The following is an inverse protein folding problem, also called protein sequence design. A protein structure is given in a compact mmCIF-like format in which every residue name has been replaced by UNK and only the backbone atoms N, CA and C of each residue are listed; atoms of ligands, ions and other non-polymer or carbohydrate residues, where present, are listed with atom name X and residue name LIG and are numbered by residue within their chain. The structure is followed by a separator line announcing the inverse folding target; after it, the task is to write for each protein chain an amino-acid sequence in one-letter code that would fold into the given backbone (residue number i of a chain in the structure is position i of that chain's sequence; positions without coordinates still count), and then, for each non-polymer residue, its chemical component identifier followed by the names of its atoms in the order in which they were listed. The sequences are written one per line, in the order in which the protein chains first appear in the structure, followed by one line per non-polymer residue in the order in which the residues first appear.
data_IF_281362375916
#
_entry.id   IF_281362375916
#
_cell.length_a   1.000
_cell.length_b   1.000
_cell.length_c   1.000
_cell.angle_alpha   90.00
_cell.angle_beta   90.00
_cell.angle_gamma   90.00
#
_symmetry.space_group_name_H-M   'P 1'
#
loop_
_entity.id
_entity.type
_entity.pdbx_description
1 polymer ?
#
# COMPACT_ATOMS: atom_id res chain seq x y z
N UNK A 1 -12.93 70.57 41.54
CA UNK A 1 -14.13 69.64 41.25
C UNK A 1 -13.48 69.37 39.97
N UNK A 2 -12.69 68.67 40.02
CA UNK A 2 -12.19 68.37 38.42
C UNK A 2 -11.23 66.76 38.14
N UNK A 3 -11.59 65.86 39.55
CA UNK A 3 -11.12 64.61 39.50
C UNK A 3 -11.80 63.48 39.70
N UNK A 4 -12.96 63.56 39.74
CA UNK A 4 -14.14 62.60 39.72
C UNK A 4 -14.50 61.91 38.28
N UNK A 5 -14.36 62.63 36.73
CA UNK A 5 -14.54 62.45 35.70
C UNK A 5 -13.60 61.60 35.03
N UNK A 6 -12.36 61.27 35.70
CA UNK A 6 -11.76 60.30 34.39
C UNK A 6 -11.45 59.20 35.13
N UNK A 7 -11.93 58.55 36.23
CA UNK A 7 -12.12 57.02 36.68
C UNK A 7 -12.91 56.24 36.11
N UNK A 8 -14.27 57.36 35.50
CA UNK A 8 -15.78 55.84 34.95
C UNK A 8 -15.14 55.73 33.37
N UNK A 9 -14.54 56.40 33.00
CA UNK A 9 -14.20 56.12 31.87
C UNK A 9 -12.99 54.97 31.22
N UNK A 10 -12.19 55.23 31.93
CA UNK A 10 -10.82 53.99 32.71
C UNK A 10 -11.66 52.46 32.75
N UNK A 11 -12.52 52.51 33.56
CA UNK A 11 -13.46 51.55 33.82
C UNK A 11 -14.41 50.74 33.36
N UNK A 12 -15.03 51.93 32.21
CA UNK A 12 -15.78 51.48 31.12
C UNK A 12 -14.83 50.66 30.23
N UNK A 13 -13.66 51.09 29.68
CA UNK A 13 -12.29 50.76 28.66
C UNK A 13 -11.88 49.18 29.23
N UNK A 14 -11.95 49.02 30.34
CA UNK A 14 -11.53 48.08 30.51
C UNK A 14 -12.35 46.98 31.12
N UNK A 15 -13.63 46.81 31.18
CA UNK A 15 -14.59 46.50 31.27
C UNK A 15 -14.77 45.98 30.00
N UNK A 16 -14.84 46.66 28.49
CA UNK A 16 -14.94 46.01 27.58
C UNK A 16 -13.50 45.71 26.73
N UNK A 17 -12.57 45.59 27.43
CA UNK A 17 -11.04 44.75 27.01
C UNK A 17 -11.29 43.12 27.49
N UNK A 18 -11.71 43.43 28.85
CA UNK A 18 -11.97 42.29 29.14
C UNK A 18 -12.90 41.42 28.91
N UNK A 19 -14.31 41.76 28.17
CA UNK A 19 -15.23 40.96 27.34
C UNK A 19 -14.93 40.87 26.02
N UNK A 20 -14.07 41.77 25.48
CA UNK A 20 -13.18 41.60 24.48
C UNK A 20 -11.94 39.86 24.09
N UNK A 21 -11.68 40.13 25.28
CA UNK A 21 -10.26 38.63 25.70
C UNK A 21 -10.80 37.71 26.41
N UNK A 22 -11.85 37.60 26.71
CA UNK A 22 -12.68 36.48 26.93
C UNK A 22 -13.29 35.46 26.10
N UNK A 23 -14.16 36.45 24.77
CA UNK A 23 -14.54 36.15 23.45
C UNK A 23 -13.77 35.32 22.44
N UNK A 24 -12.33 35.66 22.89
CA UNK A 24 -11.11 34.94 22.03
C UNK A 24 -10.76 33.89 22.77
N UNK A 25 -10.79 33.13 23.71
CA UNK A 25 -10.42 32.08 24.60
C UNK A 25 -11.32 30.86 24.19
N UNK A 26 -12.75 31.12 23.21
CA UNK A 26 -13.88 29.68 23.06
C UNK A 26 -13.67 29.35 21.34
N UNK A 27 -12.57 29.96 20.59
CA UNK A 27 -12.78 29.42 19.37
C UNK A 27 -11.31 28.46 19.41
N UNK A 28 -11.14 27.35 20.22
CA UNK A 28 -10.83 26.56 19.89
C UNK A 28 -11.81 25.51 19.22
N UNK A 29 -12.22 25.53 18.05
CA UNK A 29 -12.53 24.75 17.10
C UNK A 29 -12.09 23.71 17.09
N UNK A 30 -12.58 22.71 17.75
CA UNK A 30 -13.01 21.35 17.26
C UNK A 30 -12.80 21.71 15.43
N UNK A 31 -11.97 20.80 15.15
CA UNK A 31 -12.20 20.67 13.58
C UNK A 31 -13.10 19.14 13.70
N UNK A 32 -14.20 19.55 13.23
CA UNK A 32 -15.45 19.00 13.05
C UNK A 32 -14.07 17.97 11.83
N UNK A 33 -13.98 16.39 12.21
CA UNK A 33 -13.40 15.19 11.92
C UNK A 33 -14.32 15.72 10.31
N UNK A 34 -13.89 15.80 8.97
CA UNK A 34 -14.89 16.10 8.10
C UNK A 34 -15.34 14.61 7.96
N UNK A 35 -16.70 14.90 7.97
CA UNK A 35 -17.34 13.32 7.29
C UNK A 35 -17.12 12.98 6.63
N UNK A 36 -16.22 11.49 6.39
CA UNK A 36 -16.38 10.51 5.23
C UNK A 36 -17.84 10.82 4.56
N UNK A 37 -17.53 11.21 3.54
CA UNK A 37 -18.50 11.44 2.18
C UNK A 37 -19.17 9.66 2.83
N UNK A 38 -20.68 9.38 2.93
CA UNK A 38 -21.04 8.42 3.20
C UNK A 38 -21.04 7.11 2.09
N UNK A 39 -20.09 6.90 1.78
CA UNK A 39 -19.52 6.01 0.66
C UNK A 39 -19.61 4.42 1.23
N UNK A 40 -20.34 3.44 0.82
CA UNK A 40 -20.04 2.23 1.04
C UNK A 40 -18.97 1.58 1.41
N UNK A 41 -19.16 0.96 2.63
CA UNK A 41 -17.32 0.16 3.07
C UNK A 41 -17.34 -0.66 2.26
N UNK A 42 -15.98 -0.68 1.53
CA UNK A 42 -15.66 -1.58 0.22
C UNK A 42 -15.17 -3.09 0.88
N UNK A 43 -15.57 -4.13 0.46
CA UNK A 43 -14.98 -5.79 0.62
C UNK A 43 -14.34 -6.59 -0.41
N UNK A 44 -13.36 -6.37 -0.60
CA UNK A 44 -11.87 -7.37 -1.20
C UNK A 44 -11.69 -8.28 -0.92
N UNK A 45 -11.39 -9.02 -2.19
CA UNK A 45 -10.11 -10.19 -1.72
C UNK A 45 -9.20 -10.62 -3.16
N UNK A 46 -8.25 -10.50 -2.75
CA UNK A 46 -7.30 -10.98 -3.40
C UNK A 46 -7.17 -12.46 -3.71
N UNK A 47 -7.00 -12.60 -5.05
CA UNK A 47 -6.95 -14.01 -5.75
C UNK A 47 -6.18 -14.38 -7.11
N UNK A 48 -5.66 -15.21 -7.07
CA UNK A 48 -4.38 -15.96 -8.28
C UNK A 48 -5.45 -16.71 -9.24
N UNK A 49 -5.68 -16.11 -10.47
CA UNK A 49 -6.20 -16.76 -11.31
C UNK A 49 -4.96 -17.97 -12.25
N UNK A 50 -6.09 -19.65 -12.31
CA UNK A 50 -5.56 -20.67 -12.89
C UNK A 50 -6.15 -20.51 -14.05
N UNK A 51 -4.69 -20.62 -15.28
CA UNK A 51 -5.28 -20.55 -16.26
C UNK A 51 -5.88 -21.79 -16.98
N UNK A 52 -6.02 -22.75 -15.93
CA UNK A 52 -6.46 -24.35 -16.18
C UNK A 52 -8.09 -24.43 -15.49
N UNK A 53 -8.46 -23.10 -15.24
CA UNK A 53 -9.77 -23.56 -14.36
C UNK A 53 -10.54 -23.05 -15.23
N UNK A 54 -11.86 -23.52 -15.55
CA UNK A 54 -13.09 -23.23 -16.45
C UNK A 54 -13.85 -22.24 -15.83
N UNK A 55 -14.35 -21.75 -17.00
CA UNK A 55 -15.48 -20.42 -16.97
C UNK A 55 -16.56 -20.91 -15.85
N UNK A 56 -16.94 -21.71 -15.81
CA UNK A 56 -18.34 -22.79 -14.97
C UNK A 56 -17.56 -22.45 -13.45
N UNK A 57 -16.58 -22.93 -13.44
CA UNK A 57 -15.81 -22.90 -11.74
C UNK A 57 -15.40 -21.63 -11.39
N UNK A 58 -15.00 -20.89 -12.05
CA UNK A 58 -14.58 -19.38 -12.08
C UNK A 58 -15.74 -18.90 -11.55
N UNK A 59 -17.11 -18.92 -12.16
CA UNK A 59 -18.55 -18.38 -11.76
C UNK A 59 -19.04 -18.83 -10.61
N UNK A 60 -18.60 -20.12 -10.66
CA UNK A 60 -18.85 -20.11 -8.85
C UNK A 60 -18.15 -19.63 -8.01
N UNK A 61 -17.21 -19.77 -7.95
CA UNK A 61 -16.20 -19.15 -6.88
C UNK A 61 -16.75 -17.66 -7.10
N UNK A 62 -16.93 -17.16 -7.91
CA UNK A 62 -17.01 -15.70 -8.09
C UNK A 62 -18.60 -15.26 -7.23
N UNK A 63 -19.86 -16.71 -7.46
CA UNK A 63 -20.67 -16.37 -6.56
C UNK A 63 -20.83 -16.66 -5.44
N UNK A 64 -19.81 -17.38 -4.84
CA UNK A 64 -19.48 -17.76 -3.58
C UNK A 64 -18.93 -16.76 -2.40
N UNK A 65 -18.16 -15.61 -3.53
CA UNK A 65 -17.52 -14.51 -3.21
C UNK A 65 -18.69 -13.37 -2.72
N UNK A 66 -19.56 -13.36 -3.89
CA UNK A 66 -20.46 -12.36 -3.81
C UNK A 66 -21.61 -12.89 -2.61
N UNK A 67 -22.15 -14.12 -2.57
CA UNK A 67 -22.75 -14.51 -1.76
C UNK A 67 -22.52 -14.31 -0.29
N UNK A 68 -20.78 -14.53 0.07
CA UNK A 68 -20.25 -14.03 1.36
C UNK A 68 -20.12 -12.98 1.64
N UNK A 69 -20.76 -11.60 0.11
CA UNK A 69 -20.64 -10.18 0.92
C UNK A 69 -19.44 -9.47 0.27
N UNK A 70 -18.40 -10.15 -0.61
CA UNK A 70 -17.27 -9.23 -1.63
C UNK A 70 -18.22 -8.70 -2.16
N UNK A 71 -17.40 -7.25 -2.67
CA UNK A 71 -17.80 -6.44 -3.58
C UNK A 71 -16.60 -6.62 -4.65
N UNK A 72 -15.21 -6.75 -4.15
CA UNK A 72 -14.69 -6.49 -5.70
C UNK A 72 -13.70 -7.23 -5.52
N UNK A 73 -13.08 -8.06 -6.10
CA UNK A 73 -12.28 -9.44 -6.48
C UNK A 73 -10.30 -8.51 -7.30
N UNK A 74 -9.41 -8.72 -6.56
CA UNK A 74 -8.10 -8.39 -7.00
C UNK A 74 -7.27 -9.41 -7.30
N UNK A 75 -7.23 -9.25 -9.12
CA UNK A 75 -7.36 -10.77 -9.52
C UNK A 75 -5.65 -10.66 -10.29
N UNK A 76 -4.65 -11.35 -9.56
CA UNK A 76 -3.65 -11.66 -10.31
C UNK A 76 -3.70 -12.77 -11.41
N UNK A 77 -3.64 -12.57 -12.69
CA UNK A 77 -3.59 -13.13 -14.00
C UNK A 77 -1.74 -13.41 -14.33
N UNK A 78 -0.88 -13.10 -13.52
CA UNK A 78 0.33 -13.43 -14.09
C UNK A 78 0.83 -12.10 -14.84
N UNK A 79 0.04 -11.19 -15.31
CA UNK A 79 0.38 -10.43 -16.11
C UNK A 79 -0.48 -10.47 -17.79
N UNK A 80 -1.31 -11.69 -18.33
CA UNK A 80 -1.67 -12.14 -18.84
C UNK A 80 -3.19 -11.08 -18.87
N UNK A 81 -2.94 -10.30 -19.78
CA UNK A 81 -4.24 -9.56 -20.75
C UNK A 81 -5.67 -9.89 -20.80
N UNK A 82 -4.98 -11.36 -21.67
CA UNK A 82 -6.29 -12.47 -22.62
C UNK A 82 -6.78 -12.78 -20.94
N UNK A 83 -6.55 -13.31 -19.86
CA UNK A 83 -6.76 -14.39 -19.17
C UNK A 83 -7.75 -12.98 -18.20
N UNK A 84 -7.09 -12.04 -18.18
CA UNK A 84 -7.70 -11.36 -17.59
C UNK A 84 -9.18 -10.38 -17.85
N UNK A 85 -9.58 -10.75 -19.24
CA UNK A 85 -10.19 -10.66 -20.18
C UNK A 85 -11.52 -11.11 -20.27
N UNK A 86 -11.38 -12.34 -20.26
CA UNK A 86 -11.73 -13.76 -20.26
C UNK A 86 -12.45 -13.85 -18.53
N UNK A 87 -12.12 -13.14 -17.30
CA UNK A 87 -12.48 -13.32 -16.25
C UNK A 87 -13.37 -12.10 -15.99
N UNK A 88 -12.58 -11.19 -16.56
CA UNK A 88 -13.55 -9.61 -16.49
C UNK A 88 -15.29 -9.63 -16.11
N UNK A 89 -15.45 -10.23 -17.68
CA UNK A 89 -17.25 -10.69 -17.68
C UNK A 89 -17.52 -12.10 -16.66
N UNK A 90 -17.13 -12.41 -16.27
CA UNK A 90 -17.75 -13.73 -15.41
C UNK A 90 -18.22 -12.82 -13.98
N UNK A 91 -16.60 -12.47 -13.14
CA UNK A 91 -16.67 -11.30 -11.95
C UNK A 91 -18.44 -10.44 -11.75
N UNK A 92 -18.23 -9.62 -13.33
CA UNK A 92 -18.97 -8.38 -13.38
C UNK A 92 -20.61 -9.09 -13.33
N UNK A 93 -20.75 -10.26 -13.97
CA UNK A 93 -22.33 -10.72 -14.33
C UNK A 93 -22.74 -11.13 -12.63
N UNK A 94 -22.00 -11.57 -11.91
CA UNK A 94 -22.14 -11.67 -10.39
C UNK A 94 -22.57 -10.32 -9.28
N UNK A 95 -21.73 -9.42 -10.34
CA UNK A 95 -21.69 -8.36 -9.60
C UNK A 95 -20.58 -7.47 -8.88
N UNK A 96 -19.20 -8.63 -9.35
CA UNK A 96 -17.96 -7.86 -8.83
C UNK A 96 -17.34 -7.21 -9.34
N UNK A 97 -16.19 -6.60 -8.51
CA UNK A 97 -15.61 -5.30 -9.29
C UNK A 97 -14.30 -5.88 -9.34
N UNK A 98 -13.80 -5.40 -10.64
CA UNK A 98 -12.35 -6.16 -10.63
C UNK A 98 -11.21 -5.64 -10.56
N UNK A 99 -10.42 -5.56 -10.50
CA UNK A 99 -8.60 -5.23 -10.10
C UNK A 99 -8.17 -6.07 -10.47
N UNK A 100 -7.29 -5.66 -11.83
CA UNK A 100 -5.85 -5.96 -12.02
C UNK A 100 -4.91 -6.15 -11.28
N UNK A 101 -4.53 -6.77 -10.70
CA UNK A 101 -2.98 -7.29 -9.68
C UNK A 101 -2.33 -7.93 -10.37
N UNK A 102 -0.79 -6.90 -10.24
CA UNK A 102 0.72 -7.32 -10.73
C UNK A 102 1.59 -6.93 -9.56
N UNK A 103 2.35 -7.74 -9.63
CA UNK A 103 3.49 -8.00 -9.02
C UNK A 103 4.34 -6.85 -9.88
N UNK A 104 4.34 -5.51 -9.79
CA UNK A 104 5.62 -4.44 -10.01
C UNK A 104 6.80 -4.95 -10.09
N UNK A 105 7.74 -4.70 -9.18
CA UNK A 105 8.92 -4.82 -9.11
C UNK A 105 9.54 -6.10 -9.40
N UNK A 106 9.06 -7.29 -8.32
CA UNK A 106 9.17 -8.47 -8.16
C UNK A 106 9.02 -9.66 -9.43
N UNK A 107 9.76 -9.75 -10.09
CA UNK A 107 9.46 -10.61 -11.36
C UNK A 107 9.88 -11.95 -11.50
N UNK A 108 9.84 -13.02 -10.82
CA UNK A 108 10.45 -14.36 -11.17
C UNK A 108 9.81 -14.92 -12.55
N UNK A 109 10.40 -15.30 -13.24
CA UNK A 109 10.01 -16.37 -13.97
C UNK A 109 9.20 -15.08 -15.09
N UNK A 110 9.71 -13.82 -15.69
CA UNK A 110 9.29 -12.88 -16.02
C UNK A 110 10.09 -13.57 -18.16
N UNK A 111 9.80 -14.03 -18.43
CA UNK A 111 10.29 -14.28 -20.05
C UNK A 111 11.16 -13.13 -20.51
N UNK A 112 10.71 -12.06 -20.33
CA UNK A 112 11.51 -11.05 -21.25
C UNK A 112 12.58 -10.43 -19.97
N UNK A 113 12.22 -10.49 -19.01
CA UNK A 113 13.30 -9.79 -17.92
C UNK A 113 14.44 -10.46 -17.61
N UNK A 114 14.17 -12.22 -17.84
CA UNK A 114 15.68 -13.35 -17.39
C UNK A 114 16.50 -13.09 -18.47
N UNK A 115 15.85 -12.62 -19.70
CA UNK A 115 16.98 -12.21 -20.80
C UNK A 115 17.70 -10.98 -20.72
N UNK A 116 17.60 -10.06 -19.25
CA UNK A 116 18.39 -8.83 -19.22
C UNK A 116 19.29 -9.14 -17.43
N UNK A 117 19.73 -9.63 -17.37
CA UNK A 117 20.41 -10.01 -16.21
C UNK A 117 20.61 -8.59 -15.79
N UNK A 118 21.14 -7.72 -16.18
CA UNK A 118 21.57 -6.30 -15.78
C UNK A 118 20.46 -5.60 -15.51
N UNK A 119 18.80 -5.82 -15.39
CA UNK A 119 17.87 -5.06 -14.97
C UNK A 119 17.53 -5.30 -13.98
N UNK A 120 18.45 -6.47 -12.89
CA UNK A 120 17.63 -6.48 -11.78
C UNK A 120 19.00 -5.72 -10.54
N UNK A 121 17.90 -5.79 -9.80
CA UNK A 121 18.46 -5.21 -8.31
C UNK A 121 19.80 -5.70 -7.98
N UNK A 122 21.15 -4.80 -7.89
CA UNK A 122 22.08 -5.14 -6.86
C UNK A 122 22.26 -4.83 -5.34
N UNK A 123 22.47 -6.21 -4.66
CA UNK A 123 22.65 -5.29 -3.21
C UNK A 123 24.05 -4.76 -3.00
N UNK A 124 24.66 -3.95 -1.23
CA UNK A 124 25.47 -3.60 -1.38
C UNK A 124 26.96 -4.32 -1.70
N UNK A 125 26.45 -5.34 -0.74
CA UNK A 125 27.97 -6.61 -1.17
C UNK A 125 28.33 -6.99 -2.72
N UNK A 126 26.86 -6.30 -3.88
CA UNK A 126 27.83 -6.54 -5.25
C UNK A 126 27.00 -7.62 -6.50
N UNK A 127 25.82 -8.45 -5.25
CA UNK A 127 25.25 -9.68 -5.92
C UNK A 127 23.72 -8.92 -6.25
N UNK A 128 23.37 -9.53 -7.40
CA UNK A 128 22.46 -9.31 -7.98
C UNK A 128 21.11 -10.06 -7.53
N UNK A 129 20.42 -9.27 -7.32
CA UNK A 129 18.98 -10.78 -7.75
C UNK A 129 18.75 -11.38 -9.05
N UNK A 130 19.38 -11.37 -9.55
CA UNK A 130 19.62 -12.26 -10.78
C UNK A 130 19.89 -13.86 -10.03
N UNK A 131 20.55 -13.76 -9.56
CA UNK A 131 21.17 -15.15 -9.06
C UNK A 131 21.42 -15.50 -7.70
N UNK A 132 21.39 -14.42 -6.69
CA UNK A 132 21.46 -14.35 -5.47
C UNK A 132 20.62 -13.22 -4.95
N UNK A 133 18.97 -14.53 -4.56
CA UNK A 133 17.92 -14.19 -4.20
C UNK A 133 17.73 -13.76 -2.67
N UNK A 134 17.48 -12.72 -2.43
CA UNK A 134 17.07 -12.42 -0.81
C UNK A 134 15.78 -13.01 -0.42
N UNK A 135 16.33 -14.03 0.98
CA UNK A 135 15.37 -14.45 1.91
C UNK A 135 14.76 -15.58 0.85
N UNK A 136 13.57 -15.16 -0.56
CA UNK A 136 13.10 -16.75 -0.85
C UNK A 136 13.33 -16.81 -2.55
N UNK A 137 13.00 -18.02 -2.97
CA UNK A 137 13.46 -18.19 -4.15
C UNK A 137 12.99 -17.60 -5.69
N UNK A 138 11.97 -16.66 -5.04
CA UNK A 138 10.96 -16.22 -6.06
C UNK A 138 11.57 -14.64 -5.85
N UNK A 139 12.63 -13.65 -5.11
CA UNK A 139 12.43 -13.08 -4.94
C UNK A 139 13.86 -12.32 -5.66
N UNK A 140 13.21 -11.97 -7.15
CA UNK A 140 14.08 -11.52 -8.52
C UNK A 140 13.48 -9.96 -8.45
N UNK A 141 14.13 -9.36 -8.25
CA UNK A 141 14.02 -7.55 -8.66
C UNK A 141 14.77 -6.52 -8.98
N UNK A 142 13.43 -6.03 -9.66
CA UNK A 142 14.25 -5.27 -10.70
C UNK A 142 14.14 -3.75 -10.36
N UNK A 143 15.27 -3.47 -11.01
CA UNK A 143 15.51 -1.89 -10.44
C UNK A 143 14.48 -0.36 -10.89
N UNK A 144 13.96 0.22 -9.78
CA UNK A 144 13.23 1.39 -10.64
C UNK A 144 14.11 2.66 -11.19
N UNK A 145 15.24 2.41 -11.50
CA UNK A 145 16.06 3.44 -11.44
C UNK A 145 16.96 3.01 -13.28
N UNK A 146 16.66 2.56 -13.57
CA UNK A 146 17.11 1.46 -15.15
C UNK A 146 15.92 1.97 -16.02
N UNK A 147 16.02 2.60 -16.80
CA UNK A 147 15.21 3.07 -17.85
C UNK A 147 14.31 2.05 -18.60
N UNK A 148 15.04 0.73 -19.03
CA UNK A 148 14.55 0.08 -19.64
C UNK A 148 13.75 -1.21 -18.82
N UNK A 149 14.15 -1.46 -17.71
CA UNK A 149 13.37 -2.35 -16.52
C UNK A 149 12.36 -1.47 -16.23
N UNK A 150 12.40 -0.44 -15.97
CA UNK A 150 10.73 1.03 -15.72
C UNK A 150 10.27 0.55 -16.79
N UNK A 151 10.49 0.92 -17.92
CA UNK A 151 9.63 1.01 -18.79
C UNK A 151 8.91 -0.07 -19.26
N UNK A 152 9.76 -1.85 -19.08
CA UNK A 152 9.01 -2.97 -19.04
C UNK A 152 7.79 -3.31 -18.62
N UNK A 153 7.92 -2.54 -16.76
CA UNK A 153 7.00 -3.07 -15.60
C UNK A 153 5.95 -2.13 -16.52
N UNK A 154 6.33 -0.61 -16.58
CA UNK A 154 5.04 -0.07 -17.56
C UNK A 154 4.75 0.20 -18.61
N UNK A 155 4.97 -1.10 -19.13
CA UNK A 155 4.33 -1.80 -20.82
C UNK A 155 3.36 -2.41 -20.34
N UNK A 156 3.77 -3.23 -18.81
CA UNK A 156 3.19 -4.71 -18.42
C UNK A 156 1.52 -3.74 -18.26
N UNK A 157 1.85 -2.68 -17.04
CA UNK A 157 0.88 -2.08 -16.47
C UNK A 157 -0.09 -1.40 -17.85
N UNK A 158 0.07 -0.79 -19.16
CA UNK A 158 -0.55 -0.47 -20.00
C UNK A 158 -1.10 -1.58 -20.54
N UNK A 159 -0.62 -2.53 -20.27
CA UNK A 159 -1.18 -4.08 -21.24
C UNK A 159 -2.39 -3.94 -20.26
N UNK A 160 -2.28 -4.16 -19.08
CA UNK A 160 -3.58 -4.57 -18.07
C UNK A 160 -4.59 -3.58 -17.98
N UNK A 161 -4.23 -1.96 -18.20
CA UNK A 161 -5.12 -0.62 -18.48
C UNK A 161 -5.97 -0.41 -19.35
N UNK A 162 -5.64 -1.68 -20.47
CA UNK A 162 -6.07 -1.45 -22.06
C UNK A 162 -7.44 -2.86 -21.80
N UNK A 163 -7.68 -3.35 -20.73
CA UNK A 163 -8.75 -4.41 -20.45
C UNK A 163 -9.96 -3.62 -19.68
N UNK A 164 -10.86 -4.58 -21.01
CA UNK A 164 -12.18 -3.52 -20.88
C UNK A 164 -12.86 -3.94 -19.83
N UNK A 165 -13.69 -3.43 -18.49
CA UNK A 165 -14.29 -3.66 -17.32
C UNK A 165 -13.92 -3.75 -16.03
N UNK A 166 -12.45 -3.65 -16.27
CA UNK A 166 -11.55 -3.30 -14.96
C UNK A 166 -11.88 -2.32 -14.17
N UNK A 167 -11.73 -2.07 -13.23
CA UNK A 167 -11.77 -0.94 -12.28
C UNK A 167 -10.63 0.08 -12.17
N UNK A 168 -9.32 -1.01 -12.03
CA UNK A 168 -7.84 -0.28 -11.54
C UNK A 168 -7.08 -1.31 -12.32
N UNK A 169 -5.39 -0.81 -12.12
CA UNK A 169 -4.71 -1.81 -12.20
C UNK A 169 -4.08 -1.51 -10.39
N UNK A 170 -4.20 -2.39 -10.27
CA UNK A 170 -3.91 -2.30 -8.39
C UNK A 170 -1.98 -3.28 -8.37
N UNK A 171 -1.48 -2.27 -8.06
CA UNK A 171 0.49 -2.45 -7.83
C UNK A 171 0.45 -3.56 -6.71
N UNK A 172 1.45 -4.72 -6.77
CA UNK A 172 2.32 -5.03 -5.63
C UNK A 172 3.24 -4.99 -5.62
N UNK A 173 4.29 -5.69 -4.56
CA UNK A 173 5.87 -5.29 -4.89
C UNK A 173 6.17 -4.29 -5.21
N UNK A 174 5.67 -3.26 -5.54
CA UNK A 174 5.89 -1.55 -5.74
C UNK A 174 6.69 -1.29 -4.68
N UNK A 175 8.18 -1.47 -4.39
CA UNK A 175 8.99 -1.24 -3.46
C UNK A 175 10.51 -1.95 -3.58
N UNK A 176 11.41 -1.96 -2.85
CA UNK A 176 12.72 -2.45 -2.89
C UNK A 176 12.49 -3.91 -2.27
N UNK A 177 13.21 -4.85 -2.38
CA UNK A 177 13.40 -5.93 -1.24
C UNK A 177 13.58 -5.98 0.60
N UNK A 178 13.22 -6.91 1.20
CA UNK A 178 12.99 -6.32 2.62
C UNK A 178 14.22 -5.75 3.48
N UNK A 179 14.39 -4.84 3.57
CA UNK A 179 15.82 -4.14 4.27
C UNK A 179 15.70 -4.91 5.56
N UNK A 180 14.43 -4.51 6.25
CA UNK A 180 14.07 -5.47 7.60
C UNK A 180 12.50 -6.53 6.99
N UNK A 181 12.90 -7.68 7.67
CA UNK A 181 12.09 -8.55 7.68
C UNK A 181 10.71 -8.28 9.15
N UNK A 182 9.42 -8.58 9.12
CA UNK A 182 8.85 -8.71 9.54
C UNK A 182 9.38 -9.13 10.64
N UNK A 183 8.86 -8.90 12.26
CA UNK A 183 9.59 -10.13 13.39
C UNK A 183 9.63 -11.23 13.57
N UNK A 184 8.32 -11.22 13.36
CA UNK A 184 7.53 -13.27 13.37
C UNK A 184 8.49 -14.34 11.97
N UNK A 185 8.73 -13.40 11.06
CA UNK A 185 9.83 -14.01 9.89
C UNK A 185 11.46 -14.54 10.42
N UNK A 186 11.75 -13.26 11.27
CA UNK A 186 13.50 -13.49 11.53
C UNK A 186 14.02 -14.86 11.95
N UNK A 187 13.54 -15.49 12.88
CA UNK A 187 13.59 -17.05 13.53
C UNK A 187 13.71 -18.10 11.77
N UNK A 188 12.44 -17.65 11.00
CA UNK A 188 12.69 -18.45 10.04
C UNK A 188 14.01 -18.81 8.91
N UNK A 189 14.71 -17.32 9.29
CA UNK A 189 16.04 -17.49 8.19
C UNK A 189 17.20 -17.15 9.06
N UNK A 190 16.97 -17.58 10.64
CA UNK A 190 17.88 -17.51 11.42
C UNK A 190 19.01 -15.94 11.76
N UNK A 191 18.24 -14.64 11.51
CA UNK A 191 18.22 -13.34 11.52
C UNK A 191 18.09 -12.49 12.71
N UNK A 192 19.03 -11.86 13.02
CA UNK A 192 19.12 -10.59 13.94
C UNK A 192 19.17 -9.36 12.53
N UNK A 193 18.18 -8.51 12.42
CA UNK A 193 18.26 -7.60 12.20
C UNK A 193 17.99 -6.18 12.73
N UNK A 194 18.89 -5.85 13.92
CA UNK A 194 19.30 -4.49 14.29
C UNK A 194 19.83 -3.29 13.60
N UNK A 195 20.38 -3.59 12.48
CA UNK A 195 21.15 -2.66 11.27
C UNK A 195 20.70 -2.94 9.85
N UNK A 196 20.62 -2.06 9.54
CA UNK A 196 20.73 -2.44 7.50
C UNK A 196 21.85 -3.49 7.00
N UNK A 197 20.94 -4.77 6.91
CA UNK A 197 22.02 -5.81 6.80
C UNK A 197 22.72 -5.39 5.06
N UNK A 198 24.23 -5.21 4.86
CA UNK A 198 24.80 -5.13 3.11
C UNK A 198 23.68 -6.09 1.94
N UNK A 199 23.49 -6.99 2.80
CA UNK A 199 23.15 -7.88 1.63
C UNK A 199 21.78 -7.68 1.38
N UNK A 200 20.94 -7.09 2.20
CA UNK A 200 20.09 -6.69 1.87
C UNK A 200 19.40 -5.28 1.60
N UNK A 201 20.39 -4.72 2.14
CA UNK A 201 20.20 -3.05 1.35
C UNK A 201 20.54 -3.30 -0.29
N UNK A 202 19.49 -2.65 -0.82
CA UNK A 202 19.18 -2.68 -2.40
C UNK A 202 18.99 -1.08 -3.01
N UNK A 203 18.59 -0.48 -4.19
CA UNK A 203 19.89 -1.04 -5.26
C UNK A 203 21.18 -0.26 -5.73
N UNK A 204 22.45 -1.13 -5.64
CA UNK A 204 23.76 -0.46 -5.89
C UNK A 204 24.17 -1.09 -7.46
N UNK A 205 23.37 -1.29 -8.31
CA UNK A 205 23.78 -1.45 -9.89
C UNK A 205 24.10 -0.05 -10.32
N UNK A 206 24.93 -0.03 -11.35
CA UNK A 206 25.29 0.86 -11.84
C UNK A 206 24.17 2.22 -12.05
N UNK A 207 23.21 1.76 -12.58
CA UNK A 207 22.29 2.53 -13.31
C UNK A 207 22.31 3.33 -11.97
N UNK A 208 21.94 2.93 -10.96
CA UNK A 208 21.60 3.58 -9.65
C UNK A 208 23.03 4.52 -8.71
N UNK A 209 24.16 4.16 -8.89
CA UNK A 209 24.94 4.57 -8.42
C UNK A 209 25.94 5.98 -9.31
N UNK A 210 25.52 5.83 -11.00
CA UNK A 210 26.16 6.90 -11.42
C UNK A 210 24.93 7.97 -11.95
N UNK A 211 23.92 7.75 -11.49
CA UNK A 211 22.85 8.52 -11.69
C UNK A 211 23.01 9.53 -10.00
N UNK A 212 23.16 8.86 -9.19
CA UNK A 212 23.02 9.47 -7.71
C UNK A 212 24.41 10.21 -7.97
N UNK A 213 25.46 9.63 -8.27
CA UNK A 213 26.66 10.32 -8.16
C UNK A 213 26.64 11.83 -9.08
N UNK A 214 25.83 12.05 -10.06
CA UNK A 214 25.71 12.79 -11.45
C UNK A 214 24.63 13.82 -10.21
N UNK A 215 23.97 13.14 -9.43
CA UNK A 215 23.10 14.53 -8.63
C UNK A 215 23.51 14.88 -7.54
N UNK A 216 24.43 14.14 -6.95
CA UNK A 216 24.58 14.31 -5.67
C UNK A 216 26.42 14.32 -5.17
N UNK A 217 26.92 13.91 -6.31
CA UNK A 217 28.48 14.30 -6.34
C UNK A 217 29.34 13.18 -5.26
N UNK A 218 28.54 11.83 -4.83
CA UNK A 218 29.22 11.31 -4.21
C UNK A 218 29.04 9.74 -4.74
N UNK A 219 29.52 8.55 -4.24
CA UNK A 219 29.30 7.13 -4.38
C UNK A 219 28.87 6.92 -3.29
N UNK A 220 27.57 6.07 -3.07
CA UNK A 220 26.90 5.14 -2.20
C UNK A 220 27.78 3.85 -1.81
N UNK A 221 28.59 3.70 -2.32
CA UNK A 221 29.38 2.22 -2.54
C UNK A 221 30.69 3.04 -1.62
N UNK A 222 30.80 4.34 -1.45
CA UNK A 222 31.89 4.53 -0.80
C UNK A 222 31.55 5.27 0.97
N UNK A 223 30.29 5.12 1.14
CA UNK A 223 29.64 5.44 2.32
C UNK A 223 29.99 4.36 3.69
N UNK A 224 30.13 4.68 4.50
CA UNK A 224 30.41 3.27 5.42
C UNK A 224 29.31 3.26 6.37
N UNK A 225 28.10 4.11 6.48
CA UNK A 225 27.12 4.10 6.64
C UNK A 225 25.63 4.60 6.10
N UNK A 226 24.76 3.38 4.79
CA UNK A 226 24.25 4.44 3.97
C UNK A 226 22.76 4.53 4.73
N UNK A 227 22.41 3.97 5.95
CA UNK A 227 21.16 3.83 6.73
C UNK A 227 20.73 5.54 7.22
N UNK A 228 22.17 6.28 7.51
CA UNK A 228 22.02 7.80 7.88
C UNK A 228 21.66 8.51 6.40
N UNK A 229 22.35 8.07 5.42
CA UNK A 229 22.82 9.31 4.08
C UNK A 229 21.05 9.21 3.80
N UNK A 230 20.78 10.02 4.15
CA UNK A 230 19.07 10.67 3.69
C UNK A 230 19.50 11.22 2.32
N UNK A 231 20.18 11.67 1.49
CA UNK A 231 20.32 11.61 0.20
C UNK A 231 20.27 10.48 -0.54
N UNK A 232 20.85 9.58 0.09
CA UNK A 232 20.71 7.95 -0.75
C UNK A 232 19.49 7.39 -0.41
N UNK A 233 18.90 7.22 0.56
CA UNK A 233 17.47 7.07 0.78
C UNK A 233 16.26 7.55 0.05
N UNK A 234 16.62 8.91 -0.08
CA UNK A 234 15.49 9.32 -0.38
C UNK A 234 15.88 9.28 -2.07
N UNK A 235 16.77 9.25 -3.00
CA UNK A 235 17.26 8.75 -4.01
C UNK A 235 16.10 7.84 -4.49
N UNK A 236 16.65 6.51 -3.70
CA UNK A 236 15.88 4.89 -3.62
C UNK A 236 14.25 5.55 -4.00
N UNK A 237 13.62 5.85 -2.66
CA UNK A 237 12.49 6.35 -2.51
C UNK A 237 11.56 6.70 -3.53
N UNK A 238 12.59 8.24 -4.37
CA UNK A 238 12.26 8.87 -5.61
C UNK A 238 12.04 7.84 -6.86
N UNK A 239 12.81 7.00 -7.10
CA UNK A 239 12.89 5.66 -8.09
C UNK A 239 11.34 5.16 -7.93
N UNK A 240 10.81 4.85 -6.57
CA UNK A 240 10.07 3.85 -6.72
C UNK A 240 8.59 4.84 -6.90
N UNK A 241 8.57 5.86 -6.36
CA UNK A 241 7.81 7.28 -6.45
C UNK A 241 7.26 7.50 -8.07
N UNK A 242 8.65 7.47 -9.32
CA UNK A 242 8.65 7.95 -10.47
C UNK A 242 8.06 6.72 -11.17
N UNK A 243 8.36 5.44 -10.69
CA UNK A 243 7.32 4.43 -11.93
C UNK A 243 5.42 4.75 -10.80
N UNK A 244 5.15 4.77 -10.09
CA UNK A 244 4.01 5.08 -9.40
C UNK A 244 3.52 6.13 -10.09
N UNK A 245 4.57 7.80 -10.32
CA UNK A 245 3.87 8.58 -11.06
C UNK A 245 3.42 8.35 -12.56
N UNK A 246 3.93 7.55 -13.13
CA UNK A 246 4.45 7.02 -14.78
C UNK A 246 2.91 6.11 -14.76
N UNK A 247 2.82 5.10 -13.74
CA UNK A 247 1.83 4.11 -13.95
C UNK A 247 0.42 4.64 -13.22
N UNK A 248 0.34 5.76 -12.53
CA UNK A 248 -0.35 6.81 -12.71
C UNK A 248 -1.38 7.15 -13.67
N UNK A 249 -0.10 8.11 -14.77
CA UNK A 249 -0.50 8.63 -15.82
C UNK A 249 -1.06 7.53 -17.30
N UNK A 250 -0.16 6.07 -16.78
CA UNK A 250 -0.91 5.25 -17.67
C UNK A 250 -2.38 5.08 -16.69
N UNK A 251 -2.43 4.50 -16.17
CA UNK A 251 -3.97 4.31 -15.83
C UNK A 251 -5.01 4.96 -15.99
N UNK A 252 -4.77 6.38 -15.58
CA UNK A 252 -5.41 7.46 -15.81
C UNK A 252 -6.13 7.71 -17.17
N UNK A 253 -5.05 7.25 -18.35
CA UNK A 253 -5.03 8.07 -19.96
C UNK A 253 -6.11 6.07 -20.17
N UNK A 254 -6.31 5.36 -19.68
CA UNK A 254 -7.30 3.93 -19.72
C UNK A 254 -8.53 4.55 -18.90
N UNK A 255 -8.50 5.66 -18.66
CA UNK A 255 -9.94 5.86 -17.67
C UNK A 255 -10.35 4.43 -16.06
N UNK A 256 -8.74 4.30 -15.51
CA UNK A 256 -8.60 3.24 -14.47
C UNK A 256 -8.27 3.91 -13.58
N UNK A 257 -8.50 3.44 -12.37
CA UNK A 257 -7.44 3.87 -11.13
C UNK A 257 -6.41 3.59 -10.85
N UNK A 258 -5.44 3.85 -10.26
CA UNK A 258 -3.81 3.11 -10.15
C UNK A 258 -3.84 3.16 -8.55
N UNK A 259 -3.88 1.53 -8.18
CA UNK A 259 -4.47 1.26 -6.43
C UNK A 259 -2.93 0.70 -6.04
N UNK A 260 -2.53 0.23 -5.11
CA UNK A 260 -1.63 -0.18 -4.71
C UNK A 260 -1.63 -1.11 -3.23
N UNK A 261 -0.92 -2.83 -2.93
CA UNK A 261 -0.43 -3.54 -1.94
C UNK A 261 0.08 -2.62 -1.57
N UNK A 262 0.36 -2.05 -0.30
CA UNK A 262 1.74 -1.59 0.54
C UNK A 262 1.88 -1.52 2.03
N UNK A 263 2.78 -1.80 2.75
CA UNK A 263 2.82 -1.70 4.12
C UNK A 263 2.27 -1.18 4.94
N UNK A 264 2.07 -1.65 6.08
CA UNK A 264 1.01 -1.02 6.82
C UNK A 264 1.07 0.68 7.23
N UNK A 265 2.08 1.46 7.35
CA UNK A 265 2.00 2.72 7.38
C UNK A 265 3.05 3.41 6.76
N UNK A 266 3.22 4.38 6.48
CA UNK A 266 4.16 5.21 5.71
C UNK A 266 5.74 4.72 6.62
N UNK A 267 5.63 5.75 7.48
CA UNK A 267 6.73 4.90 8.16
C UNK A 267 7.35 3.81 8.37
N UNK A 268 6.53 2.97 9.12
CA UNK A 268 6.75 1.33 8.62
C UNK A 268 7.87 0.43 7.44
N UNK A 269 7.03 1.47 6.22
CA UNK A 269 6.98 1.08 4.70
C UNK A 269 8.71 1.68 4.14
N UNK A 270 8.40 2.78 4.65
CA UNK A 270 10.10 3.42 4.53
C UNK A 270 11.20 2.64 5.54
N UNK A 271 10.99 2.54 6.69
CA UNK A 271 11.88 2.06 7.09
C UNK A 271 12.19 0.40 6.51
N UNK A 272 11.07 -0.73 6.48
CA UNK A 272 11.52 -1.94 6.28
C UNK A 272 11.86 -2.19 4.58
N UNK A 273 11.08 -1.15 3.39
CA UNK A 273 11.09 -1.53 2.33
C UNK A 273 11.04 -0.65 1.36
N UNK A 274 11.89 0.65 2.08
CA UNK A 274 11.82 1.76 0.75
C UNK A 274 10.21 2.55 0.48
N UNK A 275 9.32 2.13 0.96
CA UNK A 275 8.13 2.62 0.32
C UNK A 275 6.95 3.92 1.23
N UNK A 276 7.29 4.97 0.66
CA UNK A 276 6.58 5.97 1.45
C UNK A 276 5.48 6.93 0.42
N UNK A 277 4.22 5.85 0.42
CA UNK A 277 2.77 5.73 0.04
C UNK A 277 1.99 7.07 0.03
N UNK A 278 2.47 7.13 0.95
CA UNK A 278 1.89 8.65 1.55
C UNK A 278 2.34 9.67 0.40
N UNK A 279 3.78 9.78 -0.39
CA UNK A 279 4.00 10.76 -1.15
C UNK A 279 3.43 10.40 -2.83
N UNK A 280 2.87 9.49 -2.53
CA UNK A 280 2.09 9.12 -4.05
C UNK A 280 0.90 9.57 -5.14
N UNK A 281 1.13 9.76 -5.74
CA UNK A 281 -0.29 10.41 -6.78
C UNK A 281 -0.93 8.74 -7.22
N UNK A 282 -2.03 8.06 -6.15
CA UNK A 282 -2.35 6.97 -6.14
C UNK A 282 -3.52 7.47 -5.87
N UNK A 283 -4.53 6.49 -6.41
CA UNK A 283 -6.39 6.79 -6.17
C UNK A 283 -6.44 5.86 -4.53
N UNK A 284 -5.92 4.43 -4.41
CA UNK A 284 -6.38 3.46 -3.33
C UNK A 284 -5.15 2.98 -3.04
N UNK A 285 -4.57 2.79 -1.70
CA UNK A 285 -4.21 2.42 -0.86
C UNK A 285 -4.67 0.84 -0.50
N UNK A 286 -3.97 -0.29 -0.28
CA UNK A 286 -4.28 -1.32 0.48
C UNK A 286 -2.96 -1.66 1.43
N UNK A 287 -2.93 -1.03 2.51
CA UNK A 287 -2.17 -1.44 3.31
C UNK A 287 -2.11 -3.46 4.13
N UNK A 288 -1.09 -3.91 3.92
CA UNK A 288 -1.13 -5.44 4.31
C UNK A 288 -1.11 -5.50 5.57
N UNK A 289 -1.88 -4.89 6.26
CA UNK A 289 -2.03 -4.86 7.94
C UNK A 289 -2.06 -6.13 8.69
N UNK A 290 -1.24 -7.06 8.36
CA UNK A 290 -1.10 -8.60 8.40
C UNK A 290 -0.15 -8.70 9.96
N UNK A 291 -1.39 -8.66 11.17
CA UNK A 291 -0.95 -8.50 12.44
C UNK A 291 0.27 -9.34 13.17
N UNK A 292 -0.15 -10.88 12.84
CA UNK A 292 0.72 -12.11 12.77
C UNK A 292 2.55 -11.64 12.26
N UNK A 293 2.32 -11.38 11.40
CA UNK A 293 3.57 -11.28 10.76
C UNK A 293 4.68 -10.25 11.83
N UNK A 294 3.87 -9.29 12.47
CA UNK A 294 4.88 -8.01 13.09
C UNK A 294 4.41 -9.03 14.95
N UNK A 295 4.00 -9.95 15.24
CA UNK A 295 4.03 -9.99 16.57
C UNK A 295 2.80 -9.37 17.49
N UNK A 296 1.82 -9.09 16.74
CA UNK A 296 0.74 -7.92 17.27
C UNK A 296 -0.42 -8.55 17.51
N UNK A 297 -1.12 -8.12 18.34
CA UNK A 297 -2.22 -8.37 18.42
C UNK A 297 -3.62 -7.50 17.65
N UNK A 298 -4.52 -8.15 17.64
CA UNK A 298 -5.82 -8.02 16.37
C UNK A 298 -6.11 -6.25 16.12
N UNK A 299 -5.93 -6.28 17.68
CA UNK A 299 -6.55 -4.40 17.90
C UNK A 299 -5.33 -3.61 16.92
N UNK A 300 -4.11 -4.14 17.02
CA UNK A 300 -3.01 -3.33 16.00
C UNK A 300 -3.15 -2.82 14.62
N UNK A 301 -4.83 -4.09 14.04
CA UNK A 301 -4.96 -3.78 12.61
C UNK A 301 -5.83 -1.91 12.72
N UNK A 302 -6.73 -1.33 14.10
CA UNK A 302 -7.25 -0.65 14.18
C UNK A 302 -6.02 0.65 14.13
N UNK A 303 -4.83 0.09 14.87
CA UNK A 303 -3.60 1.02 15.09
C UNK A 303 -2.76 1.44 13.88
N UNK A 304 -2.48 0.43 13.09
CA UNK A 304 -2.16 0.99 11.97
C UNK A 304 -3.11 1.46 10.81
N UNK A 305 -4.12 1.19 10.86
CA UNK A 305 -5.09 1.66 9.83
C UNK A 305 -5.09 3.08 9.68
N UNK A 306 -4.80 3.75 11.43
CA UNK A 306 -5.13 5.38 11.70
C UNK A 306 -4.00 5.74 11.72
N UNK A 307 -2.91 5.27 11.28
CA UNK A 307 -1.99 5.85 11.35
C UNK A 307 -1.78 6.03 9.96
N UNK A 308 -2.06 5.27 8.64
CA UNK A 308 -2.49 5.34 7.24
C UNK A 308 -3.15 6.21 7.27
N UNK A 309 -4.12 6.50 7.89
CA UNK A 309 -5.69 7.15 7.68
C UNK A 309 -4.88 8.86 7.37
N UNK A 310 -4.32 8.94 8.51
CA UNK A 310 -3.35 10.26 9.35
C UNK A 310 -2.78 10.59 8.35
N UNK A 311 -1.94 9.74 8.03
CA UNK A 311 -0.90 10.37 6.82
C UNK A 311 -1.26 10.89 5.60
N UNK A 312 -2.34 10.20 4.93
CA UNK A 312 -3.10 10.45 4.36
C UNK A 312 -4.28 11.98 3.85
N UNK A 313 -4.30 12.87 5.53
CA UNK A 313 -5.56 13.17 5.67
C UNK A 313 -5.50 14.72 4.15
N UNK A 314 -4.64 15.22 3.98
CA UNK A 314 -4.60 15.87 2.95
C UNK A 314 -4.91 15.99 1.41
N UNK A 315 -4.95 14.27 1.13
CA UNK A 315 -4.93 13.42 0.29
C UNK A 315 -6.37 12.62 -0.37
N UNK A 316 -7.04 13.12 -1.66
CA UNK A 316 -8.02 12.13 -1.33
C UNK A 316 -8.05 10.71 -1.65
N UNK A 317 -6.81 10.04 -1.65
CA UNK A 317 -6.24 8.82 -1.60
C UNK A 317 -6.88 8.06 -0.60
N UNK A 318 -7.85 6.99 -0.84
CA UNK A 318 -8.45 5.97 -0.23
C UNK A 318 -7.90 4.85 0.81
N UNK A 319 -8.14 4.80 1.82
CA UNK A 319 -7.41 3.32 2.64
C UNK A 319 -8.28 2.15 2.43
N UNK A 320 -8.05 0.99 2.17
CA UNK A 320 -8.63 -0.12 2.29
C UNK A 320 -7.41 -1.36 3.06
N UNK A 321 -7.59 -1.55 4.12
CA UNK A 321 -7.15 -2.51 5.22
C UNK A 321 -7.11 -3.67 4.47
N UNK A 322 -5.73 -4.02 4.63
CA UNK A 322 -5.78 -5.49 4.61
C UNK A 322 -6.02 -6.70 5.30
N UNK A 323 -6.22 -7.69 5.26
CA UNK A 323 -6.54 -8.07 6.25
C UNK A 323 -5.77 -10.19 5.85
N UNK A 324 -4.96 -10.28 6.55
CA UNK A 324 -4.44 -11.79 6.53
C UNK A 324 -5.37 -12.84 7.39
N UNK A 325 -5.84 -13.80 6.16
CA UNK A 325 -6.75 -14.18 6.77
C UNK A 325 -6.26 -16.01 7.82
N UNK A 326 -4.52 -16.43 7.20
CA UNK A 326 -4.29 -17.30 7.99
C UNK A 326 -3.57 -16.95 9.69
N UNK A 327 -3.70 -15.54 9.43
CA UNK A 327 -2.86 -15.20 10.58
C UNK A 327 -4.24 -15.16 11.77
N UNK A 328 -5.34 -14.73 11.77
CA UNK A 328 -6.54 -14.91 12.61
C UNK A 328 -6.47 -16.24 13.38
N UNK A 329 -6.72 -16.43 14.39
CA UNK A 329 -7.15 -17.65 15.40
C UNK A 329 -8.32 -17.83 15.34
N UNK A 330 -9.40 -16.93 14.65
CA UNK A 330 -11.13 -17.29 14.97
C UNK A 330 -11.87 -16.49 13.89
N UNK A 331 -13.28 -16.51 13.73
CA UNK A 331 -14.11 -15.42 13.14
C UNK A 331 -14.74 -14.62 13.59
N UNK A 332 -14.25 -14.71 15.19
CA UNK A 332 -13.86 -13.57 16.35
C UNK A 332 -13.59 -12.24 15.83
N UNK A 333 -11.93 -13.09 15.59
CA UNK A 333 -10.98 -11.79 15.13
C UNK A 333 -10.65 -11.12 13.73
N UNK A 334 -11.63 -11.89 13.25
CA UNK A 334 -11.96 -11.57 11.74
C UNK A 334 -12.94 -10.31 11.84
N UNK A 335 -13.92 -10.72 12.72
CA UNK A 335 -15.24 -9.58 12.98
C UNK A 335 -14.37 -8.77 13.36
N UNK A 336 -13.56 -8.40 14.07
CA UNK A 336 -12.84 -7.31 15.14
C UNK A 336 -12.38 -6.38 14.00
N UNK A 337 -11.00 -7.37 13.48
CA UNK A 337 -10.24 -6.78 12.67
C UNK A 337 -11.16 -5.94 11.30
N UNK A 338 -12.05 -6.46 10.55
CA UNK A 338 -12.86 -5.34 10.30
C UNK A 338 -13.58 -4.13 10.53
N UNK A 339 -14.10 -4.42 11.65
CA UNK A 339 -14.26 -3.30 13.00
C UNK A 339 -13.57 -2.48 12.91
N UNK A 340 -12.37 -2.81 13.17
CA UNK A 340 -11.14 -1.78 13.88
C UNK A 340 -10.63 -1.26 12.34
N UNK A 341 -11.25 -1.59 11.32
CA UNK A 341 -10.19 -0.88 10.57
C UNK A 341 -11.56 0.18 9.51
N UNK A 342 -12.95 -0.12 10.27
CA UNK A 342 -13.31 0.52 9.62
C UNK A 342 -13.72 1.83 10.72
N UNK A 343 -13.54 1.50 11.95
CA UNK A 343 -13.72 2.48 12.89
C UNK A 343 -12.32 3.43 12.59
N UNK A 344 -11.44 3.18 12.61
CA UNK A 344 -9.97 4.23 12.07
C UNK A 344 -9.96 4.59 11.09
N UNK A 345 -11.24 4.81 10.35
CA UNK A 345 -11.47 5.63 9.01
C UNK A 345 -11.05 5.27 7.26
N UNK A 346 -10.92 3.27 7.75
CA UNK A 346 -10.89 2.57 6.52
C UNK A 346 -11.99 3.44 5.50
N UNK A 347 -11.44 2.78 4.02
CA UNK A 347 -12.78 3.25 3.31
C UNK A 347 -13.20 1.21 2.90
N UNK A 348 -13.05 0.44 3.14
CA UNK A 348 -13.12 -1.03 3.36
C UNK A 348 -11.75 -1.73 3.36
N UNK A 349 -11.92 -3.02 3.23
CA UNK A 349 -11.03 -4.20 3.89
C UNK A 349 -10.75 -5.09 2.52
N UNK A 350 -9.99 -5.53 2.52
CA UNK A 350 -9.35 -6.55 1.55
C UNK A 350 -8.69 -8.07 2.14
N UNK A 351 -9.43 -9.41 1.74
CA UNK A 351 -8.52 -10.40 2.70
C UNK A 351 -7.62 -11.07 1.29
N UNK A 352 -6.92 -11.32 2.42
CA UNK A 352 -5.47 -11.84 1.53
C UNK A 352 -5.52 -13.60 2.74
N UNK A 353 -5.76 -14.56 1.26
CA UNK A 353 -5.79 -14.34 -0.46
C UNK A 353 -7.41 -15.14 -0.04
N UNK A 354 -8.06 -15.43 -0.99
CA UNK A 354 -9.48 -15.99 -1.27
C UNK A 354 -9.50 -17.50 -1.53
N UNK A 355 -8.28 -18.18 -1.44
CA UNK A 355 -7.92 -19.55 -1.04
C UNK A 355 -7.72 -20.25 0.01
N UNK A 356 -7.81 -19.25 1.32
CA UNK A 356 -7.95 -19.14 2.73
C UNK A 356 -9.35 -18.87 3.43
N UNK A 357 -9.97 -17.92 2.73
CA UNK A 357 -11.17 -17.81 3.14
C UNK A 357 -12.61 -19.36 3.08
N UNK A 358 -12.49 -19.62 4.25
CA UNK A 358 -13.42 -20.71 4.38
C UNK A 358 -14.99 -20.39 4.46
N UNK A 359 -16.00 -21.26 4.16
CA UNK A 359 -17.54 -20.85 4.05
C UNK A 359 -17.85 -20.27 5.55
N UNK A 360 -17.63 -20.58 6.66
CA UNK A 360 -17.45 -19.70 8.05
C UNK A 360 -17.10 -18.16 8.20
N UNK A 361 -15.80 -17.99 7.40
CA UNK A 361 -15.30 -16.52 7.30
C UNK A 361 -16.05 -15.52 6.29
N UNK A 362 -16.48 -16.49 5.12
CA UNK A 362 -17.64 -15.87 4.49
C UNK A 362 -19.35 -15.42 5.04
N UNK A 363 -19.83 -16.00 5.81
CA UNK A 363 -20.80 -16.23 6.63
C UNK A 363 -20.50 -14.87 7.58
N UNK A 364 -19.15 -15.21 8.19
CA UNK A 364 -18.98 -13.63 9.12
C UNK A 364 -18.64 -12.34 8.28
N UNK A 365 -18.30 -12.55 7.92
CA UNK A 365 -18.24 -10.97 6.39
C UNK A 365 -19.63 -10.42 6.33
N UNK A 366 -20.16 -11.42 5.65
CA UNK A 366 -21.97 -11.10 5.19
C UNK A 366 -22.34 -10.50 6.53
N UNK A 367 -22.30 -11.12 7.65
CA UNK A 367 -22.81 -10.51 8.97
C UNK A 367 -22.21 -9.20 9.10
N UNK A 368 -21.45 -8.87 9.72
CA UNK A 368 -20.47 -7.66 9.51
C UNK A 368 -20.81 -6.95 8.82
N UNK A 369 -20.83 -7.26 7.01
CA UNK A 369 -21.58 -6.34 6.57
C UNK A 369 -23.01 -5.74 6.54
N UNK A 370 -23.44 -6.55 7.09
CA UNK A 370 -25.12 -6.06 6.78
C UNK A 370 -25.23 -5.24 8.58
N UNK A 371 -24.14 -5.38 8.97
CA UNK A 371 -24.10 -4.39 10.46
C UNK A 371 -23.49 -3.09 10.30
N UNK A 372 -22.80 -2.90 9.20
CA UNK A 372 -22.27 -1.66 9.04
C UNK A 372 -22.94 -0.49 8.24
#
# INVERSE_FOLDING_TARGET
MVKLVRTTKLQQLLKVLVLALSLSLFSCGQKDAKTAENGKFNFGVWTTADPKKSDADYTTEFKKYKDGGIDEVLINTNTDPKLLGRLVPLAKKEGLKVHAWIMAMNRPNDSVALQHPDWYQVSKEGKSCFDNRPYVDYYQWLCPTKEESRNHVLGLVEGLAKVEGIESVHLDYIRFPDIFLPISLLPKYNLVQDVELPQFDFCYCDACVSKFEKEHHKNPKQSHNTSIDMEWKNFRLNAVKAVVDDAYKIAHKHNKKLTAAVFPYPEMADHMVRQRWDKWNIDEVYPMIYHSFYDEEIDWVGYATKQGVGDLESKPTKVNTGIYIPGLKSDAELKEAILQAKKNGATGVSFFDGNALSDSNLKTIKAVKASL
#
